data_IF_102012791927
#
_entry.id   IF_102012791927
#
_cell.length_a   1.000
_cell.length_b   1.000
_cell.length_c   1.000
_cell.angle_alpha   90.00
_cell.angle_beta   90.00
_cell.angle_gamma   90.00
#
_symmetry.space_group_name_H-M   'P 1'
#
loop_
_entity.id
_entity.type
_entity.pdbx_description
1 polymer ?
#
# COMPACT_ATOMS: atom_id res chain seq x y z
N UNK A 1 6.62 -2.77 32.80
CA UNK A 1 6.26 -3.50 31.70
C UNK A 1 4.78 -3.78 31.08
N UNK A 2 4.34 -3.12 30.60
CA UNK A 2 2.83 -3.53 29.94
C UNK A 2 3.11 -4.54 29.23
N UNK A 3 1.93 -5.70 29.95
CA UNK A 3 1.73 -6.92 29.13
C UNK A 3 0.63 -6.03 27.67
N UNK A 4 1.21 -6.59 26.60
CA UNK A 4 0.44 -6.28 25.06
C UNK A 4 -0.92 -7.27 25.63
N UNK A 5 -2.26 -6.30 25.54
CA UNK A 5 -3.27 -6.41 25.41
C UNK A 5 -3.06 -8.07 24.54
N UNK A 6 -3.65 -9.03 25.13
CA UNK A 6 -4.03 -10.10 24.74
C UNK A 6 -4.96 -10.14 23.63
N UNK A 7 -4.36 -10.72 22.08
CA UNK A 7 -5.33 -10.18 20.75
C UNK A 7 -6.23 -10.83 20.97
N UNK A 8 -7.72 -10.11 20.47
CA UNK A 8 -8.79 -10.57 20.84
C UNK A 8 -8.70 -11.52 19.53
N UNK A 9 -9.33 -13.16 20.15
CA UNK A 9 -9.84 -14.15 19.50
C UNK A 9 -10.51 -14.17 18.07
N UNK A 10 -10.31 -14.73 16.46
CA UNK A 10 -11.06 -14.39 15.56
C UNK A 10 -12.45 -14.26 15.73
N UNK A 11 -13.03 -15.10 16.54
CA UNK A 11 -14.32 -15.08 16.65
C UNK A 11 -14.79 -13.58 17.80
N UNK A 12 -14.50 -13.02 18.64
CA UNK A 12 -14.42 -11.95 19.07
C UNK A 12 -14.24 -10.38 18.35
N UNK A 13 -13.41 -10.44 17.56
CA UNK A 13 -13.25 -9.44 16.77
C UNK A 13 -14.61 -9.46 15.25
N UNK A 14 -14.90 -10.71 14.78
CA UNK A 14 -15.97 -10.71 14.11
C UNK A 14 -17.44 -10.40 14.58
N UNK A 15 -17.62 -11.02 16.36
CA UNK A 15 -18.62 -10.54 17.19
C UNK A 15 -18.78 -9.03 17.49
N UNK A 16 -17.53 -8.57 17.58
CA UNK A 16 -17.91 -7.27 17.50
C UNK A 16 -17.71 -6.21 16.50
N UNK A 17 -17.70 -6.56 15.52
CA UNK A 17 -17.70 -6.04 14.04
C UNK A 17 -19.13 -6.17 13.86
N UNK A 18 -19.56 -7.27 13.84
CA UNK A 18 -21.69 -7.48 13.67
C UNK A 18 -21.73 -6.95 14.76
N UNK A 19 -21.42 -6.36 15.80
CA UNK A 19 -22.51 -5.35 16.95
C UNK A 19 -22.72 -4.25 16.04
N UNK A 20 -21.94 -4.05 15.28
CA UNK A 20 -22.44 -2.36 14.44
C UNK A 20 -23.53 -2.08 13.69
N UNK A 21 -24.12 -1.08 12.83
CA UNK A 21 -24.94 -1.24 11.87
C UNK A 21 -23.91 -1.35 10.74
N UNK A 22 -24.47 -1.37 9.48
CA UNK A 22 -23.58 -2.11 8.12
C UNK A 22 -22.42 -1.26 8.07
N UNK A 23 -22.52 -0.01 7.70
CA UNK A 23 -21.53 1.45 7.49
C UNK A 23 -20.85 1.38 8.98
N UNK A 24 -20.69 1.06 10.02
CA UNK A 24 -20.18 1.12 11.20
C UNK A 24 -19.39 0.07 11.47
N UNK A 25 -19.76 -1.27 10.83
CA UNK A 25 -19.00 -2.74 10.83
C UNK A 25 -17.85 -2.26 8.89
N UNK A 26 -18.58 -1.78 8.05
CA UNK A 26 -17.32 -1.42 6.84
C UNK A 26 -16.47 -0.62 7.46
N UNK A 27 -16.76 1.16 8.29
CA UNK A 27 -15.89 2.05 8.52
C UNK A 27 -14.83 1.62 9.49
N UNK A 28 -15.58 0.76 10.50
CA UNK A 28 -14.30 0.15 11.93
C UNK A 28 -13.67 -0.37 11.07
N UNK A 29 -13.98 -1.56 10.66
CA UNK A 29 -13.29 -2.76 10.16
C UNK A 29 -12.20 -2.55 9.10
N UNK A 30 -12.17 -1.34 8.32
CA UNK A 30 -11.50 -0.93 7.08
C UNK A 30 -10.30 -0.12 8.42
N UNK A 31 -10.71 0.29 9.36
CA UNK A 31 -9.51 1.52 9.96
C UNK A 31 -8.79 0.31 10.91
N UNK A 32 -9.38 -0.74 10.81
CA UNK A 32 -8.41 -1.50 11.59
C UNK A 32 -7.20 -2.11 11.03
N UNK A 33 -7.73 -2.39 9.41
CA UNK A 33 -6.95 -2.80 8.57
C UNK A 33 -5.84 -1.79 8.15
N UNK A 34 -6.34 -0.08 8.36
CA UNK A 34 -5.50 0.68 7.82
C UNK A 34 -4.89 0.71 9.26
N UNK A 35 -4.76 0.57 10.61
CA UNK A 35 -4.46 0.97 11.98
C UNK A 35 -3.35 -0.98 11.41
N UNK A 36 -3.12 -1.19 10.99
CA UNK A 36 -2.28 -2.67 11.43
C UNK A 36 -1.15 -2.43 10.09
N UNK A 37 -1.77 -1.79 9.01
CA UNK A 37 -0.80 -1.71 7.90
C UNK A 37 0.32 -0.12 8.37
N UNK A 38 -0.46 0.80 9.26
CA UNK A 38 0.38 1.46 10.00
C UNK A 38 1.36 1.07 11.11
N UNK A 39 0.87 0.05 11.89
CA UNK A 39 1.78 -0.65 12.46
C UNK A 39 2.89 -1.31 12.10
N UNK A 40 2.75 -2.19 10.79
CA UNK A 40 3.53 -2.87 9.91
C UNK A 40 4.55 -1.86 9.19
N UNK A 41 4.01 -0.78 8.86
CA UNK A 41 5.13 0.63 8.29
C UNK A 41 6.18 0.72 9.44
N UNK A 42 5.51 1.22 10.59
CA UNK A 42 6.78 1.46 11.45
C UNK A 42 7.56 0.56 12.12
N UNK A 43 7.33 -0.92 11.68
CA UNK A 43 8.38 -1.81 11.66
C UNK A 43 9.39 -1.75 11.08
N UNK A 44 9.48 -1.23 9.95
CA UNK A 44 10.28 -0.97 8.89
C UNK A 44 11.23 0.62 8.95
N UNK A 45 10.31 1.33 9.82
CA UNK A 45 11.12 2.36 10.21
C UNK A 45 11.58 2.90 10.89
N UNK A 46 13.06 3.64 10.78
CA UNK A 46 13.65 3.98 12.13
C UNK A 46 12.82 3.69 13.52
N UNK A 47 13.50 2.84 14.22
CA UNK A 47 13.09 3.27 15.69
C UNK A 47 13.15 4.71 16.74
N UNK A 48 14.04 5.27 15.93
CA UNK A 48 14.62 6.58 16.87
C UNK A 48 13.22 7.64 16.61
N UNK A 49 12.26 6.86 15.03
CA UNK A 49 11.15 8.81 14.90
C UNK A 49 10.67 8.88 16.43
N UNK A 50 10.75 10.55 16.28
CA UNK A 50 10.25 11.36 17.30
C UNK A 50 8.99 11.18 17.10
N UNK A 51 7.70 11.60 18.03
CA UNK A 51 6.61 12.00 17.78
C UNK A 51 6.00 13.20 16.54
N UNK A 52 7.28 13.70 16.89
CA UNK A 52 7.19 14.98 15.42
C UNK A 52 6.90 14.33 14.40
N UNK A 53 7.70 13.32 13.74
CA UNK A 53 7.90 12.45 12.91
C UNK A 53 6.85 11.51 12.70
N UNK A 54 6.43 11.09 13.67
CA UNK A 54 5.04 10.43 13.72
C UNK A 54 4.11 11.22 12.93
N UNK A 55 3.87 12.33 13.52
CA UNK A 55 2.72 13.21 13.38
C UNK A 55 2.74 14.06 11.87
N UNK A 56 4.12 14.22 11.52
CA UNK A 56 4.49 14.81 9.67
C UNK A 56 4.02 13.67 9.15
N UNK A 57 4.86 11.99 9.31
CA UNK A 57 4.01 10.85 8.08
C UNK A 57 2.55 10.33 8.03
N UNK A 58 1.94 10.71 9.41
CA UNK A 58 0.88 9.34 9.38
C UNK A 58 -0.18 10.96 9.45
N UNK A 59 -0.31 11.89 10.11
CA UNK A 59 -1.21 13.15 10.28
C UNK A 59 -1.79 13.82 9.12
N UNK A 60 -3.47 13.61 9.35
CA UNK A 60 -4.01 14.19 7.60
C UNK A 60 -3.72 15.51 7.35
N UNK A 61 -4.40 16.05 8.67
CA UNK A 61 -4.05 17.79 9.10
C UNK A 61 -2.94 18.29 8.88
N UNK A 62 -1.89 17.64 8.75
CA UNK A 62 -0.34 17.87 8.57
C UNK A 62 -0.61 17.41 7.22
N UNK A 63 -0.89 17.14 6.18
CA UNK A 63 -0.59 16.73 5.05
C UNK A 63 0.50 15.76 5.01
N UNK A 64 0.35 14.30 6.00
CA UNK A 64 1.02 13.50 6.26
C UNK A 64 1.23 12.88 4.82
N UNK A 65 2.35 12.28 3.92
CA UNK A 65 2.21 11.94 2.87
C UNK A 65 1.96 10.20 2.99
N UNK A 66 1.92 9.22 4.36
CA UNK A 66 1.47 8.46 4.97
C UNK A 66 -0.15 8.37 5.55
N UNK A 67 -1.06 9.71 5.45
CA UNK A 67 -2.10 9.69 6.16
C UNK A 67 -3.07 9.18 5.64
N UNK A 68 -2.96 8.74 4.15
CA UNK A 68 -4.09 8.19 3.95
C UNK A 68 -4.45 6.56 3.11
N UNK A 69 -5.22 5.85 3.56
CA UNK A 69 -4.90 4.29 3.51
C UNK A 69 -4.56 3.96 1.99
N UNK A 70 -4.78 4.61 0.84
CA UNK A 70 -4.53 4.49 -0.38
C UNK A 70 -3.00 4.75 -0.26
N UNK A 71 -2.42 5.93 0.64
CA UNK A 71 -0.59 6.02 -0.05
C UNK A 71 -0.08 5.05 1.27
N UNK A 72 -0.39 4.47 2.16
CA UNK A 72 -0.39 3.25 2.90
C UNK A 72 0.16 2.01 2.14
N UNK A 73 -1.49 1.18 1.48
CA UNK A 73 -1.12 0.20 0.45
C UNK A 73 -0.57 0.27 -0.39
N UNK A 74 -0.11 1.57 -1.21
CA UNK A 74 1.25 1.66 -1.76
C UNK A 74 2.52 1.63 -1.48
N UNK A 75 2.61 2.46 0.00
CA UNK A 75 4.00 2.28 0.27
C UNK A 75 4.57 0.42 0.87
N UNK A 76 3.76 -0.07 1.65
CA UNK A 76 3.46 -1.21 1.98
C UNK A 76 3.67 -2.22 0.94
N UNK A 77 3.07 -2.22 -0.28
CA UNK A 77 3.39 -3.18 -1.13
C UNK A 77 4.69 -2.70 -2.24
N UNK A 78 5.08 -1.36 -2.19
CA UNK A 78 6.33 -1.06 -3.21
C UNK A 78 7.07 -1.53 -2.31
N UNK A 79 7.47 -1.32 -1.02
CA UNK A 79 8.24 -1.89 0.21
C UNK A 79 8.31 -3.20 0.19
N UNK A 80 7.53 -4.27 -0.64
CA UNK A 80 7.34 -5.79 -0.40
C UNK A 80 6.87 -6.39 1.23
N UNK A 81 6.24 -5.25 1.92
CA UNK A 81 5.82 -5.19 3.10
C UNK A 81 4.30 -6.72 3.35
N UNK A 82 3.76 -6.50 2.30
CA UNK A 82 2.34 -6.83 1.43
C UNK A 82 2.23 -7.00 0.52
N UNK A 83 2.31 -9.04 0.22
CA UNK A 83 2.15 -9.48 -1.29
C UNK A 83 0.73 -8.60 -2.42
N UNK A 84 1.03 -9.52 -3.36
CA UNK A 84 -0.25 -8.61 -4.40
C UNK A 84 -1.26 -8.78 -4.16
N UNK A 85 -1.93 -10.19 -3.44
CA UNK A 85 -2.99 -10.49 -3.35
C UNK A 85 -3.46 -9.65 -1.95
N UNK A 86 -2.90 -9.21 -0.86
CA UNK A 86 -2.76 -8.57 0.35
C UNK A 86 -3.32 -7.23 -0.15
N UNK A 87 -2.40 -6.59 -1.03
CA UNK A 87 -3.10 -5.23 -2.09
C UNK A 87 -3.67 -5.56 -2.81
N UNK A 88 -4.83 -6.49 -3.28
CA UNK A 88 -5.42 -6.20 -3.94
C UNK A 88 -7.24 -6.46 -2.80
N UNK A 89 -7.08 -7.17 -2.31
CA UNK A 89 -7.96 -7.42 -1.04
C UNK A 89 -7.82 -5.86 -0.40
N UNK A 90 -6.94 -5.17 0.28
CA UNK A 90 -7.03 -3.99 0.93
C UNK A 90 -7.63 -2.75 0.01
N UNK A 91 -6.89 -2.82 -1.52
CA UNK A 91 -7.74 -1.69 -2.10
C UNK A 91 -9.02 -2.18 -2.50
N UNK A 92 -9.67 -3.63 -2.33
CA UNK A 92 -11.21 -3.63 -2.52
C UNK A 92 -11.56 -3.16 -1.14
N UNK A 93 -11.13 -3.61 -0.15
CA UNK A 93 -11.98 -2.85 1.38
C UNK A 93 -11.67 -0.97 1.05
N UNK A 94 -11.21 -0.54 0.36
CA UNK A 94 -10.80 0.33 0.65
C UNK A 94 -11.88 1.38 -0.56
N UNK A 95 -12.02 0.42 -1.41
CA UNK A 95 -12.88 0.79 -2.28
C UNK A 95 -14.41 0.65 -1.72
N UNK A 96 -14.50 0.16 -0.93
CA UNK A 96 -16.12 -0.22 -0.52
C UNK A 96 -16.13 0.72 0.53
N UNK A 97 -15.21 0.65 1.68
CA UNK A 97 -14.89 2.11 2.55
C UNK A 97 -15.62 3.61 1.69
N UNK A 98 -14.79 3.60 0.91
CA UNK A 98 -15.73 4.59 0.16
C UNK A 98 -17.05 5.28 0.22
N UNK A 99 -16.92 3.96 -0.70
CA UNK A 99 -18.69 3.90 -1.08
C UNK A 99 -19.43 4.22 -0.23
N UNK A 100 -19.16 3.79 1.41
CA UNK A 100 -20.33 4.06 2.41
C UNK A 100 -19.52 5.36 3.02
N UNK A 101 -18.79 5.67 2.78
CA UNK A 101 -17.94 6.97 3.67
C UNK A 101 -18.83 8.33 2.52
N UNK A 102 -18.68 8.16 1.57
CA UNK A 102 -19.67 9.53 0.48
C UNK A 102 -20.76 8.98 0.00
N UNK A 103 -21.45 8.31 0.73
CA UNK A 103 -22.53 7.95 -0.23
C UNK A 103 -24.05 9.05 0.95
N UNK A 104 -24.49 9.36 -0.08
CA UNK A 104 -25.58 11.08 0.36
C UNK A 104 -26.45 10.01 1.87
N UNK A 105 -26.89 8.94 1.23
CA UNK A 105 -27.35 7.79 2.10
C UNK A 105 -27.24 7.07 2.33
N UNK A 106 -27.76 6.16 3.86
CA UNK A 106 -27.36 5.18 4.25
C UNK A 106 -27.32 4.07 3.35
N UNK A 107 -25.93 3.55 3.21
CA UNK A 107 -25.60 2.05 2.25
C UNK A 107 -25.26 0.64 3.10
N UNK A 108 -26.31 -0.32 2.62
CA UNK A 108 -26.43 -0.95 3.55
C UNK A 108 -25.40 -2.18 2.95
N UNK A 109 -25.00 -2.85 3.41
CA UNK A 109 -23.72 -4.14 2.88
C UNK A 109 -24.36 -5.08 1.59
N UNK A 110 -25.64 -4.90 1.46
CA UNK A 110 -26.53 -5.97 0.54
C UNK A 110 -26.36 -4.66 -1.12
N UNK A 111 -26.10 -3.67 -0.80
CA UNK A 111 -26.25 -2.38 -1.79
C UNK A 111 -25.24 -2.96 -2.98
N UNK A 112 -25.18 -2.77 -4.15
CA UNK A 112 -24.49 -2.78 -5.11
C UNK A 112 -23.30 -1.77 -5.10
N UNK A 113 -22.16 -2.14 -5.49
CA UNK A 113 -21.14 -2.94 -6.17
C UNK A 113 -20.81 -3.99 -4.47
N UNK A 114 -21.49 -3.30 -3.26
CA UNK A 114 -20.65 -3.68 -2.11
C UNK A 114 -20.25 -5.78 -2.14
N UNK A 115 -21.59 -6.31 -2.63
CA UNK A 115 -21.70 -7.92 -2.41
C UNK A 115 -20.43 -8.90 -3.39
N UNK A 116 -20.59 -8.25 -4.42
CA UNK A 116 -19.62 -9.16 -5.07
C UNK A 116 -18.35 -8.05 -5.12
N UNK A 117 -17.89 -7.06 -4.45
CA UNK A 117 -16.68 -6.59 -3.89
C UNK A 117 -16.21 -7.81 -3.13
N UNK A 118 -17.06 -7.84 -2.12
CA UNK A 118 -16.62 -8.87 -0.78
C UNK A 118 -16.32 -10.10 -1.38
N UNK A 119 -17.25 -11.00 -2.35
CA UNK A 119 -16.95 -11.96 -2.95
C UNK A 119 -15.79 -12.47 -3.76
N UNK A 120 -15.30 -11.09 -4.32
CA UNK A 120 -14.13 -11.01 -5.32
C UNK A 120 -12.91 -10.92 -4.48
N UNK A 121 -12.84 -11.22 -3.24
CA UNK A 121 -11.58 -10.90 -2.29
C UNK A 121 -10.69 -12.07 -2.43
N UNK A 122 -9.43 -11.85 -2.57
CA UNK A 122 -8.62 -13.20 -2.69
C UNK A 122 -8.87 -13.97 -1.52
N UNK A 123 -8.51 -13.49 -0.11
CA UNK A 123 -8.81 -14.02 1.22
C UNK A 123 -9.70 -15.37 0.84
N UNK A 124 -10.43 -15.45 0.21
CA UNK A 124 -11.36 -16.39 -0.16
C UNK A 124 -10.38 -17.57 -1.00
N UNK A 125 -9.66 -17.45 -1.80
CA UNK A 125 -8.74 -18.37 -2.71
C UNK A 125 -10.08 -19.18 -3.59
N UNK A 126 -9.85 -20.06 -2.95
CA UNK A 126 -11.05 -20.89 -4.11
C UNK A 126 -12.39 -21.19 -3.72
N UNK A 127 -12.27 -21.06 -2.32
CA UNK A 127 -12.92 -21.66 -1.67
C UNK A 127 -14.66 -21.35 -1.21
N UNK A 128 -15.35 -20.52 -1.08
CA UNK A 128 -16.36 -19.57 -1.65
C UNK A 128 -17.17 -19.65 -2.94
N UNK A 129 -18.19 -20.74 -3.00
CA UNK A 129 -19.07 -20.95 -3.95
C UNK A 129 -20.64 -20.17 -4.27
N UNK A 130 -20.71 -19.36 -3.34
CA UNK A 130 -21.86 -18.74 -3.19
C UNK A 130 -22.17 -17.54 -2.10
N UNK A 131 -22.73 -16.55 -2.26
CA UNK A 131 -23.21 -15.39 -1.64
C UNK A 131 -24.04 -15.19 -0.80
N UNK A 132 -24.52 -16.10 -0.32
CA UNK A 132 -26.00 -15.46 0.77
C UNK A 132 -26.19 -14.42 1.60
N UNK A 133 -27.03 -13.54 1.17
CA UNK A 133 -27.04 -12.09 1.75
C UNK A 133 -27.12 -12.12 3.55
N UNK A 134 -27.49 -13.66 4.03
CA UNK A 134 -27.53 -13.82 5.30
C UNK A 134 -25.60 -13.72 5.76
N UNK A 135 -24.95 -13.99 5.03
CA UNK A 135 -23.44 -14.31 5.42
C UNK A 135 -22.43 -12.98 5.29
N UNK A 136 -22.92 -11.86 4.10
CA UNK A 136 -21.92 -10.79 3.73
C UNK A 136 -21.80 -10.06 4.83
N UNK A 137 -22.06 -10.24 6.37
CA UNK A 137 -21.75 -8.93 7.47
C UNK A 137 -20.22 -10.18 7.81
N UNK A 138 -20.65 -11.45 8.18
CA UNK A 138 -19.83 -12.14 8.76
C UNK A 138 -18.38 -12.67 7.51
N UNK A 139 -18.47 -12.95 6.18
CA UNK A 139 -17.47 -12.58 5.28
C UNK A 139 -17.20 -11.32 5.16
N UNK A 140 -17.48 -10.35 5.58
CA UNK A 140 -17.02 -8.66 5.68
C UNK A 140 -15.89 -8.91 6.75
N UNK A 141 -16.32 -9.65 8.30
CA UNK A 141 -15.55 -9.20 9.20
C UNK A 141 -14.66 -10.41 9.21
N UNK A 142 -15.05 -11.70 8.62
CA UNK A 142 -14.15 -12.44 8.58
C UNK A 142 -12.74 -12.06 7.56
N UNK A 143 -13.16 -11.31 6.30
CA UNK A 143 -11.99 -11.03 5.09
C UNK A 143 -11.17 -9.99 5.91
N UNK A 144 -11.62 -8.85 6.78
CA UNK A 144 -10.97 -8.06 7.86
C UNK A 144 -10.27 -8.64 9.16
N UNK A 145 -10.87 -9.75 9.56
CA UNK A 145 -9.71 -10.80 10.28
C UNK A 145 -8.95 -11.51 9.67
N UNK A 146 -8.63 -12.24 8.17
CA UNK A 146 -7.91 -12.86 7.67
C UNK A 146 -6.92 -12.47 7.52
N UNK A 147 -7.55 -10.54 6.72
CA UNK A 147 -6.07 -9.82 5.90
C UNK A 147 -5.43 -9.08 7.34
N UNK A 148 -5.67 -9.01 8.21
CA UNK A 148 -5.40 -8.91 8.98
C UNK A 148 -3.89 -9.55 9.53
N UNK A 149 -4.73 -10.91 9.67
CA UNK A 149 -3.75 -11.96 10.36
C UNK A 149 -2.47 -12.54 9.20
N UNK A 150 -2.89 -12.08 7.36
CA UNK A 150 -2.21 -12.28 6.70
C UNK A 150 -0.65 -11.11 6.92
N UNK A 151 -1.31 -10.14 7.23
CA UNK A 151 -0.05 -9.01 6.99
C UNK A 151 0.75 -9.42 8.35
N UNK A 152 0.41 -9.65 9.70
CA UNK A 152 1.08 -10.11 10.60
C UNK A 152 1.39 -11.41 10.32
N UNK A 153 1.19 -12.22 9.68
CA UNK A 153 2.21 -13.40 9.19
C UNK A 153 3.49 -13.02 8.34
N UNK A 154 3.02 -11.81 7.46
CA UNK A 154 4.13 -11.74 6.61
C UNK A 154 5.12 -10.38 6.88
N UNK A 155 5.24 -10.19 7.89
CA UNK A 155 6.51 -9.64 8.71
C UNK A 155 7.71 -10.03 8.38
N UNK A 156 8.50 -9.21 7.67
CA UNK A 156 9.83 -9.47 7.09
C UNK A 156 10.39 -9.87 7.91
N UNK A 157 10.52 -10.21 8.92
CA UNK A 157 11.57 -11.02 10.14
C UNK A 157 11.71 -12.58 9.33
N UNK A 158 11.46 -12.92 8.81
CA UNK A 158 11.22 -14.44 7.83
C UNK A 158 11.29 -14.35 6.54
N UNK A 159 12.22 -13.74 5.39
CA UNK A 159 12.18 -13.94 4.56
C UNK A 159 13.85 -13.55 4.22
N UNK A 160 14.60 -15.11 3.54
CA UNK A 160 15.57 -15.43 2.89
C UNK A 160 15.17 -14.71 1.58
N UNK A 161 16.48 -14.06 1.20
CA UNK A 161 16.49 -12.99 -0.15
C UNK A 161 15.33 -13.82 -1.09
N UNK A 162 14.40 -13.25 -1.49
CA UNK A 162 13.64 -13.18 -2.62
C UNK A 162 14.75 -12.78 -3.85
N UNK A 163 15.29 -13.49 -4.78
CA UNK A 163 16.39 -13.10 -5.68
C UNK A 163 14.67 -12.09 -6.50
N UNK A 164 15.49 -10.68 -6.80
CA UNK A 164 14.77 -9.83 -7.47
C UNK A 164 14.60 -10.49 -9.00
N UNK A 165 13.20 -9.86 -9.54
CA UNK A 165 12.38 -9.88 -10.19
C UNK A 165 13.43 -10.01 -11.59
N UNK A 166 13.58 -11.16 -12.37
CA UNK A 166 14.34 -11.33 -13.70
C UNK A 166 13.57 -9.82 -14.30
N UNK A 167 14.53 -8.77 -14.48
CA UNK A 167 14.10 -7.54 -15.41
C UNK A 167 13.36 -8.27 -16.98
N UNK A 168 11.99 -7.26 -17.42
CA UNK A 168 11.84 -8.09 -18.40
C UNK A 168 12.22 -7.56 -19.29
N UNK A 169 13.14 -8.42 -20.16
CA UNK A 169 14.11 -8.09 -21.66
C UNK A 169 13.29 -7.22 -22.71
N UNK A 170 14.12 -5.71 -21.59
CA UNK A 170 14.32 -4.63 -22.85
C UNK A 170 13.81 -5.09 -24.47
N UNK A 171 13.42 -5.29 -25.26
CA UNK A 171 13.41 -5.28 -26.69
C UNK A 171 14.90 -4.44 -27.29
N UNK A 172 15.86 -4.57 -27.54
CA UNK A 172 16.78 -3.80 -27.90
C UNK A 172 16.49 -3.43 -29.58
N UNK A 173 15.71 -2.19 -29.35
CA UNK A 173 15.31 -1.33 -30.41
C UNK A 173 16.70 -0.78 -30.94
N UNK A 174 16.80 -1.19 -32.14
CA UNK A 174 18.27 -0.83 -32.88
C UNK A 174 18.36 1.21 -32.56
N UNK A 175 18.82 1.35 -32.27
CA UNK A 175 19.00 3.21 -32.49
C UNK A 175 19.23 3.10 -33.82
N UNK A 176 18.41 4.26 -34.01
CA UNK A 176 18.52 4.72 -36.07
C UNK A 176 19.57 5.61 -36.22
N UNK A 177 20.33 4.89 -37.04
CA UNK A 177 21.28 5.26 -37.62
C UNK A 177 21.34 6.85 -37.52
N UNK A 178 21.42 7.82 -37.27
CA UNK A 178 21.32 9.29 -37.60
C UNK A 178 22.34 9.65 -38.65
N UNK A 179 22.16 9.47 -39.58
CA UNK A 179 22.50 10.38 -40.77
C UNK A 179 23.04 11.67 -40.68
N UNK A 180 23.95 12.04 -40.85
CA UNK A 180 24.85 12.98 -41.25
C UNK A 180 24.74 14.46 -40.03
N UNK A 181 26.43 14.29 -39.27
CA UNK A 181 26.89 15.50 -38.89
C UNK A 181 27.88 14.99 -37.68
N UNK A 182 29.44 15.52 -38.36
CA UNK A 182 30.45 14.90 -37.46
C UNK A 182 30.72 15.41 -36.18
N UNK A 183 30.35 15.21 -35.24
CA UNK A 183 31.03 15.43 -34.15
C UNK A 183 31.30 14.33 -33.14
N UNK A 184 32.96 14.03 -33.27
CA UNK A 184 33.59 12.92 -32.67
C UNK A 184 33.60 12.95 -31.06
N UNK A 185 32.80 12.57 -30.18
CA UNK A 185 32.79 11.89 -28.91
C UNK A 185 33.36 10.86 -28.69
N UNK A 186 34.77 11.03 -28.22
CA UNK A 186 35.16 9.72 -27.63
C UNK A 186 34.73 9.73 -26.49
N UNK A 187 34.40 8.61 -26.10
CA UNK A 187 34.70 8.11 -24.44
C UNK A 187 35.04 6.86 -24.25
N UNK A 188 35.96 6.63 -23.65
CA UNK A 188 36.90 5.91 -22.92
C UNK A 188 36.32 4.95 -21.95
N UNK A 189 36.24 3.90 -21.65
CA UNK A 189 35.38 3.39 -20.56
C UNK A 189 36.49 3.02 -19.14
N UNK A 190 36.49 4.11 -18.40
CA UNK A 190 37.69 3.47 -17.61
C UNK A 190 36.73 4.49 -15.43
N UNK A 191 36.43 3.32 -15.14
CA UNK A 191 36.37 3.54 -13.48
C UNK A 191 35.75 5.57 -13.39
N UNK A 192 34.74 5.20 -12.86
CA UNK A 192 34.61 6.16 -11.45
C UNK A 192 34.17 7.82 -11.05
N UNK A 193 32.92 7.86 -10.76
CA UNK A 193 32.55 9.53 -10.39
C UNK A 193 31.94 10.24 -11.77
N UNK A 194 30.86 10.21 -11.53
CA UNK A 194 29.97 11.49 -12.39
C UNK A 194 29.70 12.55 -11.23
N UNK A 195 31.23 13.07 -11.12
CA UNK A 195 30.59 14.85 -10.95
C UNK A 195 30.06 15.73 -11.85
N UNK A 196 28.82 15.92 -11.65
CA UNK A 196 28.04 17.06 -12.23
C UNK A 196 28.53 18.38 -11.71
N UNK A 197 29.77 19.09 -12.93
CA UNK A 197 30.32 20.71 -12.53
C UNK A 197 29.66 21.42 -13.71
N UNK A 198 28.51 22.39 -13.53
CA UNK A 198 28.17 23.43 -13.96
C UNK A 198 28.97 24.69 -13.91
N UNK A 199 30.14 24.58 -14.47
CA UNK A 199 30.73 25.73 -15.33
C UNK A 199 29.84 26.67 -16.25
N UNK A 200 29.52 27.74 -15.62
CA UNK A 200 28.56 28.67 -16.22
C UNK A 200 29.93 30.40 -16.34
N UNK A 201 31.11 30.55 -16.98
CA UNK A 201 31.84 31.30 -16.99
C UNK A 201 31.20 32.25 -17.57
N UNK A 202 31.67 33.32 -16.83
CA UNK A 202 31.25 34.86 -17.30
C UNK A 202 32.14 35.01 -18.47
N UNK A 203 31.31 36.07 -19.38
CA UNK A 203 31.71 37.03 -20.38
C UNK A 203 31.74 38.42 -19.57
N UNK A 204 32.83 38.74 -19.29
CA UNK A 204 33.12 40.47 -19.71
C UNK A 204 33.65 40.84 -20.51
N UNK A 205 32.79 42.68 -20.16
CA UNK A 205 33.28 43.86 -20.35
C UNK A 205 33.78 44.51 -21.59
N UNK A 206 33.11 45.09 -22.52
CA UNK A 206 33.27 46.55 -22.96
C UNK A 206 34.47 46.96 -24.37
N UNK A 207 34.62 48.00 -24.92
CA UNK A 207 33.32 49.31 -25.21
C UNK A 207 33.99 49.49 -26.62
N UNK A 208 33.08 50.81 -27.51
CA UNK A 208 33.24 51.96 -26.84
C UNK A 208 31.85 52.99 -26.73
#
# INVERSE_FOLDING_TARGET
MDEAPDKPKRDQIILELEAYGDAGMILVGSTMLQHTLHDLLLRFFRSDLTKSDHEGLFNFEKGGPLSSFASCIRIAYALDIIGPETRDDLNTIKSIRNLVAHAPLEIAIDTDPIPDLIYGMRVWGKQISSNPASLRRKLFASAVWAISNRMEMHSPFRYEHVPAPKEPSIPTVPLYKRIGGTHRVSLSNTAGAVRIRTDLETISTRPP
#
